data_IF_764588271225
#
_entry.id   IF_764588271225
#
_cell.length_a   1.000
_cell.length_b   1.000
_cell.length_c   1.000
_cell.angle_alpha   90.00
_cell.angle_beta   90.00
_cell.angle_gamma   90.00
#
_symmetry.space_group_name_H-M   'P 1'
#
loop_
_entity.id
_entity.type
_entity.pdbx_description
1 polymer ?
#
# COMPACT_ATOMS: atom_id res chain seq x y z
N UNK A 1 -4.40 -30.98 7.17
CA UNK A 1 -5.04 -29.92 6.61
C UNK A 1 -4.32 -28.59 6.80
N UNK A 2 -3.61 -27.63 6.47
CA UNK A 2 -2.98 -26.82 6.59
C UNK A 2 -4.00 -25.34 6.88
N UNK A 3 -4.26 -24.24 7.38
CA UNK A 3 -4.94 -23.07 7.04
C UNK A 3 -5.26 -23.05 5.39
N UNK A 4 -4.29 -22.71 4.84
CA UNK A 4 -4.51 -22.37 3.68
C UNK A 4 -5.73 -23.86 2.79
N UNK A 5 -5.46 -24.61 3.23
CA UNK A 5 -6.11 -25.67 2.24
C UNK A 5 -7.50 -25.32 3.32
N UNK A 6 -8.15 -25.32 3.95
CA UNK A 6 -9.28 -24.86 4.60
C UNK A 6 -9.71 -23.73 4.16
N UNK A 7 -9.07 -22.50 3.78
CA UNK A 7 -9.56 -21.95 3.54
C UNK A 7 -9.91 -22.01 2.00
N UNK A 8 -9.63 -22.46 1.02
CA UNK A 8 -9.47 -23.05 -0.20
C UNK A 8 -11.05 -24.05 -0.16
N UNK A 9 -10.74 -24.75 1.12
CA UNK A 9 -11.71 -25.94 0.63
C UNK A 9 -13.20 -24.56 0.92
N UNK A 10 -12.96 -23.47 1.78
CA UNK A 10 -13.90 -22.84 1.87
C UNK A 10 -14.78 -22.17 0.85
N UNK A 11 -13.79 -21.65 0.17
CA UNK A 11 -13.53 -20.72 -1.06
C UNK A 11 -14.54 -21.36 -2.14
N UNK A 12 -14.30 -22.55 -2.18
CA UNK A 12 -14.48 -23.71 -3.27
C UNK A 12 -16.26 -24.07 -2.94
N UNK A 13 -16.58 -24.34 -1.90
CA UNK A 13 -17.59 -24.71 -1.50
C UNK A 13 -19.06 -22.73 -1.65
N UNK A 14 -18.32 -22.26 -1.49
CA UNK A 14 -19.13 -20.59 -1.73
C UNK A 14 -19.12 -20.41 -3.23
N UNK A 15 -17.99 -20.85 -4.16
CA UNK A 15 -18.20 -20.57 -5.58
C UNK A 15 -19.08 -22.01 -6.30
N UNK A 16 -19.19 -22.83 -5.85
CA UNK A 16 -20.38 -24.05 -6.41
C UNK A 16 -21.63 -23.72 -5.88
N UNK A 17 -21.72 -22.69 -5.04
CA UNK A 17 -22.83 -22.47 -4.52
C UNK A 17 -23.96 -21.63 -4.80
N UNK A 18 -25.05 -21.40 -4.51
CA UNK A 18 -26.12 -20.19 -5.09
C UNK A 18 -25.74 -18.74 -4.83
N UNK A 19 -24.78 -18.64 -4.32
CA UNK A 19 -24.11 -16.96 -4.26
C UNK A 19 -22.64 -17.11 -4.90
N UNK A 20 -22.54 -18.54 -5.88
CA UNK A 20 -21.00 -18.00 -7.18
C UNK A 20 -21.10 -16.59 -7.57
N UNK A 21 -22.09 -16.06 -7.45
CA UNK A 21 -21.73 -14.75 -8.55
C UNK A 21 -21.70 -13.33 -7.94
N UNK A 22 -22.37 -13.83 -6.60
CA UNK A 22 -21.68 -12.64 -5.67
C UNK A 22 -20.11 -12.59 -5.19
N UNK A 23 -19.83 -13.99 -5.30
CA UNK A 23 -17.85 -13.70 -4.85
C UNK A 23 -17.60 -13.60 -5.55
N UNK A 24 -17.86 -13.89 -7.64
CA UNK A 24 -17.25 -13.37 -8.33
C UNK A 24 -17.60 -11.99 -8.55
N UNK A 25 -18.47 -11.40 -8.41
CA UNK A 25 -18.75 -9.57 -8.19
C UNK A 25 -18.00 -8.70 -7.08
N UNK A 26 -17.54 -9.25 -5.64
CA UNK A 26 -16.66 -9.02 -4.79
C UNK A 26 -15.48 -8.83 -5.39
N UNK A 27 -14.94 -10.23 -6.04
CA UNK A 27 -13.23 -10.44 -6.55
C UNK A 27 -13.09 -9.54 -7.45
N UNK A 28 -14.18 -9.34 -8.27
CA UNK A 28 -14.23 -7.76 -9.54
C UNK A 28 -14.20 -6.58 -8.94
N UNK A 29 -15.06 -6.36 -7.93
CA UNK A 29 -14.68 -5.13 -6.67
C UNK A 29 -13.62 -5.23 -6.44
N UNK A 30 -12.45 -5.91 -5.75
CA UNK A 30 -11.25 -6.16 -5.36
C UNK A 30 -10.29 -5.94 -5.80
N UNK A 31 -10.23 -6.57 -7.03
CA UNK A 31 -9.52 -6.25 -8.66
C UNK A 31 -9.70 -5.36 -9.65
N UNK A 32 -10.77 -4.41 -9.59
CA UNK A 32 -11.10 -2.74 -9.88
C UNK A 32 -10.57 -2.10 -9.22
N UNK A 33 -9.66 -1.69 -8.23
CA UNK A 33 -8.90 -1.04 -8.07
C UNK A 33 -7.47 -1.49 -8.73
N UNK A 34 -7.30 -0.93 -9.87
CA UNK A 34 -5.92 -1.12 -10.33
C UNK A 34 -5.68 0.31 -9.35
N UNK A 35 -4.85 0.55 -7.99
CA UNK A 35 -4.37 1.49 -7.37
C UNK A 35 -3.74 2.05 -8.34
N UNK A 36 -4.05 3.62 -8.61
CA UNK A 36 -3.48 4.01 -9.99
C UNK A 36 -1.73 3.77 -8.88
N UNK A 37 -0.16 3.67 -9.82
CA UNK A 37 0.59 4.09 -9.09
C UNK A 37 1.24 5.22 -9.18
N UNK A 38 0.56 5.46 -7.10
CA UNK A 38 0.54 6.70 -6.86
C UNK A 38 1.77 7.53 -6.50
N UNK A 39 3.28 7.30 -6.83
CA UNK A 39 4.50 7.68 -6.63
C UNK A 39 4.95 7.12 -8.35
N UNK A 40 5.33 8.21 -8.74
CA UNK A 40 6.73 8.34 -9.68
C UNK A 40 7.79 7.04 -9.39
N UNK A 41 8.49 6.86 -10.33
CA UNK A 41 10.14 6.28 -9.97
C UNK A 41 10.94 7.02 -9.02
N UNK A 42 10.75 8.34 -9.63
CA UNK A 42 11.41 9.24 -8.99
C UNK A 42 11.06 9.83 -7.61
N UNK A 43 9.79 9.47 -7.44
CA UNK A 43 9.13 10.00 -6.29
C UNK A 43 9.43 8.87 -5.40
N UNK A 44 9.68 7.36 -5.93
CA UNK A 44 9.96 5.95 -4.89
C UNK A 44 11.64 6.28 -4.47
N UNK A 45 12.28 6.42 -5.33
CA UNK A 45 13.23 6.69 -5.42
C UNK A 45 13.91 8.22 -4.41
N UNK A 46 13.27 8.84 -4.13
CA UNK A 46 13.08 10.30 -3.07
C UNK A 46 12.85 9.61 -1.66
N UNK A 47 11.81 9.11 -1.48
CA UNK A 47 11.38 8.34 -0.23
C UNK A 47 12.65 7.37 0.02
N UNK A 48 13.26 6.53 -0.17
CA UNK A 48 14.24 5.53 -0.08
C UNK A 48 15.31 6.47 0.00
N UNK A 49 15.87 7.61 -0.24
CA UNK A 49 16.60 8.24 -0.19
C UNK A 49 16.47 9.22 1.34
N UNK A 50 15.43 9.74 1.35
CA UNK A 50 14.75 10.11 2.79
C UNK A 50 15.18 9.25 3.84
N UNK A 51 14.47 7.86 3.85
CA UNK A 51 14.67 7.20 4.48
C UNK A 51 15.91 6.53 5.20
N UNK A 52 16.70 6.38 4.12
CA UNK A 52 18.28 6.28 4.47
C UNK A 52 19.00 7.37 5.25
N UNK A 53 18.44 8.53 4.87
CA UNK A 53 19.23 9.80 5.52
C UNK A 53 18.86 9.57 6.95
N UNK A 54 17.59 9.20 7.19
CA UNK A 54 16.79 8.88 8.88
C UNK A 54 17.29 7.86 9.07
N UNK A 55 17.80 6.73 8.74
CA UNK A 55 18.34 6.10 9.59
C UNK A 55 20.04 5.82 9.77
N UNK A 56 20.81 6.47 9.10
CA UNK A 56 22.35 7.08 9.08
C UNK A 56 22.22 8.05 9.98
N UNK A 57 21.29 8.62 10.43
CA UNK A 57 21.36 10.30 11.13
C UNK A 57 21.84 11.17 10.18
N UNK A 58 22.26 11.59 9.13
CA UNK A 58 22.53 12.05 8.33
C UNK A 58 21.66 13.62 8.32
N UNK A 59 21.91 14.67 8.88
CA UNK A 59 21.28 16.27 9.61
C UNK A 59 21.53 16.96 7.98
N UNK A 60 22.12 16.54 7.10
CA UNK A 60 22.10 17.70 6.05
C UNK A 60 20.84 17.58 4.89
N UNK A 61 19.89 16.48 4.88
CA UNK A 61 18.55 16.29 4.60
C UNK A 61 17.69 16.82 4.96
N UNK A 62 17.85 17.03 6.68
CA UNK A 62 16.20 18.03 7.66
C UNK A 62 16.96 19.30 7.94
N UNK A 63 15.83 20.00 7.85
CA UNK A 63 15.54 21.33 8.52
C UNK A 63 14.81 21.32 9.51
N UNK A 64 15.07 22.01 10.88
CA UNK A 64 14.22 22.50 11.65
C UNK A 64 13.20 22.69 11.42
N UNK A 65 11.75 22.51 12.27
CA UNK A 65 10.45 22.76 12.13
C UNK A 65 10.20 24.23 12.10
N UNK A 66 11.09 24.61 13.21
CA UNK A 66 10.80 26.22 12.85
C UNK A 66 11.53 26.98 12.09
N UNK A 67 12.56 26.64 11.78
CA UNK A 67 13.05 27.58 9.96
C UNK A 67 12.13 27.00 9.07
N UNK A 68 11.80 25.85 9.02
CA UNK A 68 10.55 25.70 7.62
C UNK A 68 9.69 26.45 7.82
N UNK A 69 8.85 26.74 9.45
CA UNK A 69 7.46 27.87 9.17
C UNK A 69 8.19 29.10 9.08
N UNK A 70 9.23 29.80 9.27
CA UNK A 70 9.60 31.04 8.82
C UNK A 70 9.77 31.31 7.35
N UNK A 71 10.30 29.94 6.94
CA UNK A 71 10.48 29.99 5.24
C UNK A 71 8.95 30.09 4.41
N UNK A 72 8.08 29.85 4.95
CA UNK A 72 6.75 29.44 4.08
C UNK A 72 5.76 30.64 5.10
N UNK A 73 6.09 30.79 5.63
CA UNK A 73 4.58 31.94 6.53
C UNK A 73 3.64 31.13 6.99
N UNK A 74 3.85 29.62 8.02
CA UNK A 74 3.83 29.16 8.85
C UNK A 74 3.65 29.26 9.73
#
# INVERSE_FOLDING_TARGET
MTEIEQLCAKVKAIAQGPNADLLKKFIDLLYQEEEPEYFSPEDLAAIEEGMKASLSGDRSQFIPWEEYKAKRGL
#
